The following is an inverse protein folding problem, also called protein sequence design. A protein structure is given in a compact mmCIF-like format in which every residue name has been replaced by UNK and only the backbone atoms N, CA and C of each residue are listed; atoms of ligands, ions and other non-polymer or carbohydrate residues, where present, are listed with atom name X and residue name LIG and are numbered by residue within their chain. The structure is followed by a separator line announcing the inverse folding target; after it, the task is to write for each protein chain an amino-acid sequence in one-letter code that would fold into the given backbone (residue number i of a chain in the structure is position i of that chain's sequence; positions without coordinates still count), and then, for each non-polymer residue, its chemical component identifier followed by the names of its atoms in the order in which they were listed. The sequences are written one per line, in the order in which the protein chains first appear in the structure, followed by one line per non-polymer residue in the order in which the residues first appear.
data_IF_226461919595
#
_entry.id   IF_226461919595
#
_cell.length_a   1.000
_cell.length_b   1.000
_cell.length_c   1.000
_cell.angle_alpha   90.00
_cell.angle_beta   90.00
_cell.angle_gamma   90.00
#
_symmetry.space_group_name_H-M   'P 1'
#
loop_
_entity.id
_entity.type
_entity.pdbx_description
1 polymer ?
#
# COMPACT_ATOMS: atom_id res chain seq x y z
N UNK A 1 10.80 10.02 -29.70
CA UNK A 1 9.71 9.72 -29.58
C UNK A 1 8.81 8.36 -29.34
N UNK A 2 9.70 7.12 -29.77
CA UNK A 2 9.16 5.94 -30.04
C UNK A 2 9.22 5.29 -28.37
N UNK A 3 10.33 5.17 -27.54
CA UNK A 3 10.52 4.83 -25.95
C UNK A 3 9.86 5.95 -25.18
N UNK A 4 8.90 6.99 -25.14
CA UNK A 4 7.97 7.50 -24.54
C UNK A 4 6.41 6.76 -25.01
N UNK A 5 6.33 6.45 -26.12
CA UNK A 5 4.83 6.06 -26.44
C UNK A 5 5.18 4.36 -25.77
N UNK A 6 6.12 3.17 -25.74
CA UNK A 6 6.31 2.05 -25.49
C UNK A 6 6.58 2.42 -23.76
N UNK A 7 6.82 3.36 -23.29
CA UNK A 7 6.60 3.51 -21.81
C UNK A 7 4.93 4.01 -21.57
N UNK A 8 4.41 4.44 -22.61
CA UNK A 8 2.98 4.88 -22.01
C UNK A 8 1.81 3.82 -22.49
N UNK A 9 2.79 2.52 -23.26
CA UNK A 9 1.77 1.41 -23.34
C UNK A 9 1.96 0.47 -21.92
N UNK A 10 3.35 0.11 -21.68
CA UNK A 10 3.85 -0.66 -20.84
C UNK A 10 2.98 0.16 -19.31
N UNK A 11 3.10 1.48 -19.07
CA UNK A 11 2.25 1.91 -17.77
C UNK A 11 1.04 2.10 -17.87
N UNK A 12 0.21 1.92 -19.22
CA UNK A 12 -1.43 1.40 -19.85
C UNK A 12 -1.49 -0.16 -19.07
N UNK A 13 -1.12 -1.00 -19.81
CA UNK A 13 -0.76 -2.84 -19.40
C UNK A 13 -0.59 -2.57 -18.20
N UNK A 14 0.47 -2.15 -17.17
CA UNK A 14 0.60 -2.83 -15.88
C UNK A 14 -0.69 -1.96 -15.08
N UNK A 15 -1.52 -0.40 -15.38
CA UNK A 15 -2.72 -0.53 -14.64
C UNK A 15 -3.58 -1.53 -14.85
N UNK A 16 -3.91 -1.91 -16.95
CA UNK A 16 -4.94 -3.11 -16.51
C UNK A 16 -5.01 -4.18 -15.65
N UNK A 17 -3.51 -4.48 -15.40
CA UNK A 17 -3.28 -5.75 -14.92
C UNK A 17 -3.14 -5.74 -13.20
N UNK A 18 -2.87 -4.53 -12.92
CA UNK A 18 -3.46 -4.17 -11.47
C UNK A 18 -4.46 -3.86 -11.56
N UNK A 19 -5.36 -3.43 -12.32
CA UNK A 19 -7.13 -3.09 -11.59
C UNK A 19 -8.00 -4.46 -11.19
N UNK A 20 -7.48 -5.86 -11.82
CA UNK A 20 -7.86 -6.70 -11.91
C UNK A 20 -7.80 -6.98 -9.98
N UNK A 21 -6.58 -6.73 -9.55
CA UNK A 21 -6.24 -6.94 -8.26
C UNK A 21 -6.90 -6.08 -6.89
N UNK A 22 -7.34 -5.00 -7.24
CA UNK A 22 -7.94 -3.31 -6.68
C UNK A 22 -9.20 -3.44 -6.72
N UNK A 23 -9.62 -3.45 -5.33
CA UNK A 23 -11.40 -2.49 -5.63
C UNK A 23 -11.23 -1.29 -6.01
N UNK A 24 -12.43 -0.81 -6.23
CA UNK A 24 -12.61 0.57 -6.79
C UNK A 24 -12.15 1.51 -5.81
N UNK A 25 -12.32 1.70 -4.55
CA UNK A 25 -12.01 2.36 -3.35
C UNK A 25 -10.63 2.05 -3.50
N UNK A 26 -9.82 1.18 -3.34
CA UNK A 26 -8.03 1.34 -3.69
C UNK A 26 -7.29 1.73 -4.74
N UNK A 27 -8.11 1.83 -5.25
CA UNK A 27 -7.74 2.73 -6.69
C UNK A 27 -7.89 3.59 -6.78
N UNK A 28 -9.15 4.70 -5.79
CA UNK A 28 -9.62 5.77 -5.45
C UNK A 28 -8.42 6.31 -4.67
N UNK A 29 -8.22 5.71 -3.62
CA UNK A 29 -7.16 5.89 -2.47
C UNK A 29 -5.97 6.12 -3.05
N UNK A 30 -5.78 5.07 -4.17
CA UNK A 30 -4.15 5.07 -4.68
C UNK A 30 -4.10 6.88 -5.80
N UNK A 31 -4.88 6.84 -6.17
CA UNK A 31 -5.30 8.32 -7.52
C UNK A 31 -5.20 9.54 -6.60
N UNK A 32 -5.84 9.47 -5.05
CA UNK A 32 -5.83 10.53 -4.47
C UNK A 32 -4.83 10.75 -3.51
N UNK A 33 -4.08 9.76 -2.83
CA UNK A 33 -2.68 9.69 -2.49
C UNK A 33 -1.51 10.01 -3.50
N UNK A 34 -1.56 9.82 -5.02
CA UNK A 34 -0.56 10.68 -5.74
C UNK A 34 -0.92 11.70 -5.70
N UNK A 35 -2.22 12.31 -6.04
CA UNK A 35 -2.23 13.92 -6.42
C UNK A 35 -1.90 14.46 -4.90
N UNK A 36 -2.11 14.21 -3.52
CA UNK A 36 -1.69 14.59 -2.22
C UNK A 36 -0.08 14.18 -2.27
N UNK A 37 1.12 13.68 -2.59
CA UNK A 37 2.14 13.60 -3.52
C UNK A 37 2.71 14.23 -4.08
N UNK A 38 2.07 15.39 -4.80
CA UNK A 38 2.22 16.15 -5.74
C UNK A 38 2.64 15.03 -7.13
N UNK A 39 2.32 14.16 -7.42
CA UNK A 39 2.61 12.89 -8.79
C UNK A 39 3.53 12.27 -8.43
N UNK A 40 4.23 12.50 -6.99
CA UNK A 40 5.64 11.61 -6.89
C UNK A 40 5.26 10.35 -6.41
N UNK A 41 5.50 9.27 -7.03
CA UNK A 41 4.88 7.91 -7.26
C UNK A 41 5.79 7.37 -6.08
N UNK A 42 6.82 8.00 -5.77
CA UNK A 42 7.68 6.92 -4.37
C UNK A 42 7.09 7.39 -3.38
N UNK A 43 6.77 8.57 -3.23
CA UNK A 43 6.01 8.70 -2.23
C UNK A 43 4.71 8.53 -1.76
N UNK A 44 3.89 8.59 -2.79
CA UNK A 44 2.88 8.02 -3.26
C UNK A 44 2.45 6.26 -2.09
N UNK A 45 3.83 5.63 -3.21
CA UNK A 45 3.39 4.39 -3.16
C UNK A 45 3.76 3.81 -1.51
N UNK A 46 4.68 4.63 -0.70
CA UNK A 46 4.89 4.75 0.42
C UNK A 46 3.93 4.96 1.44
N UNK A 47 3.57 5.59 0.91
CA UNK A 47 2.45 6.40 2.00
C UNK A 47 0.80 5.53 1.93
N UNK A 48 0.78 4.79 0.83
CA UNK A 48 0.05 3.84 0.92
C UNK A 48 0.01 2.43 1.38
N UNK A 49 1.43 2.16 1.26
CA UNK A 49 1.90 1.37 2.03
C UNK A 49 1.30 1.38 3.19
N UNK A 50 1.98 2.45 3.80
CA UNK A 50 1.89 2.30 5.21
C UNK A 50 0.39 3.04 5.88
N UNK A 51 -0.61 3.37 5.09
CA UNK A 51 -2.26 3.78 5.35
C UNK A 51 -2.80 1.84 4.89
N UNK A 52 -2.22 1.21 4.32
CA UNK A 52 -3.01 -0.06 4.21
C UNK A 52 -2.29 -0.99 5.27
N UNK A 53 -1.12 -0.86 5.41
CA UNK A 53 -0.61 -1.23 7.25
C UNK A 53 -1.43 -1.09 8.24
N UNK A 54 -1.45 0.08 8.09
CA UNK A 54 -1.63 0.86 9.64
C UNK A 54 -3.49 0.50 10.02
N UNK A 55 -4.09 0.67 8.48
CA UNK A 55 -5.78 -0.07 8.75
C UNK A 55 -5.86 -1.46 8.98
N UNK A 56 -4.71 -2.75 8.08
CA UNK A 56 -4.61 -4.00 8.51
C UNK A 56 -4.39 -4.08 9.97
N UNK A 57 -3.21 -3.59 9.91
CA UNK A 57 -2.97 -3.57 11.58
C UNK A 57 -4.02 -3.46 13.26
N UNK A 58 -4.60 -2.23 12.80
CA UNK A 58 -5.71 -1.91 13.92
C UNK A 58 -6.94 -3.09 13.44
N UNK A 59 -7.11 -2.47 11.68
CA UNK A 59 -8.57 -3.99 12.17
C UNK A 59 -8.19 -5.40 12.81
N UNK A 60 -7.05 -5.93 12.67
CA UNK A 60 -6.76 -7.23 13.05
C UNK A 60 -6.50 -7.38 15.39
N UNK A 61 -6.35 -6.02 15.34
CA UNK A 61 -6.02 -5.78 16.81
C UNK A 61 -7.29 -6.12 17.71
N UNK A 62 -8.22 -4.93 16.85
CA UNK A 62 -9.38 -4.60 17.04
C UNK A 62 -10.85 -5.58 17.24
N UNK A 63 -10.01 -6.63 16.34
CA UNK A 63 -11.25 -7.87 15.68
C UNK A 63 -10.53 -9.43 15.95
N UNK A 64 -9.05 -9.14 16.91
CA UNK A 64 -8.63 -10.08 17.37
C UNK A 64 -9.75 -10.65 18.82
N UNK A 65 -10.21 -10.13 19.39
CA UNK A 65 -11.89 -10.36 20.48
C UNK A 65 -12.64 -9.72 19.31
N UNK A 66 -14.35 -10.01 19.58
CA UNK A 66 -15.23 -9.25 19.34
C UNK A 66 -15.48 -8.16 20.32
N UNK A 67 -15.92 -6.20 19.69
CA UNK A 67 -16.05 -5.55 20.37
C UNK A 67 -17.09 -5.97 21.23
N UNK A 68 -17.47 -5.69 22.28
CA UNK A 68 -18.91 -5.49 23.33
C UNK A 68 -19.83 -4.48 22.71
N UNK A 69 -19.50 -3.30 22.59
CA UNK A 69 -19.62 -1.75 22.60
C UNK A 69 -18.72 -0.64 21.61
N UNK A 70 -19.85 0.53 21.08
CA UNK A 70 -18.61 1.51 20.50
C UNK A 70 -17.65 1.86 21.48
N UNK A 71 -17.85 2.29 22.50
CA UNK A 71 -16.60 2.65 23.43
C UNK A 71 -15.84 1.28 23.26
N UNK A 72 -15.81 -0.08 23.58
CA UNK A 72 -14.49 -1.08 23.13
C UNK A 72 -14.22 -0.56 21.85
N UNK A 73 -14.54 -0.60 20.98
CA UNK A 73 -14.31 -0.20 19.73
C UNK A 73 -12.98 0.53 19.48
N UNK A 74 -13.42 1.97 19.78
CA UNK A 74 -13.29 3.46 20.16
C UNK A 74 -11.48 3.25 21.37
N UNK A 75 -11.99 2.09 22.23
CA UNK A 75 -10.35 2.12 23.35
C UNK A 75 -9.81 1.04 22.44
N UNK A 76 -10.14 0.16 21.79
CA UNK A 76 -9.26 -1.29 20.88
C UNK A 76 -8.55 -0.18 19.84
N UNK A 77 -9.21 0.38 19.66
CA UNK A 77 -8.81 1.37 18.29
C UNK A 77 -7.41 2.26 18.76
N UNK A 78 -7.50 2.73 20.08
CA UNK A 78 -6.97 3.71 20.39
C UNK A 78 -5.06 3.11 21.16
N UNK A 79 -5.72 1.67 21.73
CA UNK A 79 -4.85 0.93 22.48
C UNK A 79 -3.91 0.32 21.04
N UNK A 80 -4.49 -0.13 19.78
CA UNK A 80 -3.81 -0.56 18.63
C UNK A 80 -3.10 0.92 18.25
N UNK A 81 -3.27 1.96 18.46
CA UNK A 81 -3.04 2.70 17.32
C UNK A 81 -1.42 3.11 18.30
N UNK A 82 -2.22 2.99 19.39
CA UNK A 82 -0.20 3.10 20.70
C UNK A 82 0.80 1.96 20.14
N UNK A 83 0.22 0.83 19.72
CA UNK A 83 1.18 -0.01 19.63
C UNK A 83 2.28 0.42 18.46
N UNK A 84 1.34 0.94 17.83
CA UNK A 84 2.11 1.45 16.53
C UNK A 84 3.42 2.07 16.42
N UNK A 85 4.67 1.18 15.72
CA UNK A 85 5.91 2.14 16.35
C UNK A 85 6.23 2.76 15.15
N UNK A 86 7.14 4.03 15.13
CA UNK A 86 8.18 4.25 14.19
C UNK A 86 9.14 3.58 13.16
N UNK A 87 9.56 2.39 14.19
CA UNK A 87 10.21 1.02 13.44
C UNK A 87 9.34 0.52 12.62
N UNK A 88 8.48 0.41 13.16
CA UNK A 88 7.21 -0.92 12.12
C UNK A 88 6.76 0.09 10.92
N UNK A 89 6.67 1.39 10.57
CA UNK A 89 6.66 2.07 9.58
C UNK A 89 7.60 1.98 9.04
N UNK A 90 8.86 2.51 9.70
CA UNK A 90 10.28 1.89 8.70
C UNK A 90 10.39 0.99 7.84
N UNK A 91 10.12 -0.53 8.60
CA UNK A 91 10.12 -1.79 8.18
C UNK A 91 9.20 -2.00 6.77
N UNK A 92 8.09 -1.30 7.00
CA UNK A 92 6.78 -1.40 5.80
C UNK A 92 7.72 -0.64 5.04
N UNK A 93 7.87 0.72 4.72
CA UNK A 93 8.60 1.48 4.14
C UNK A 93 9.81 0.66 3.35
N UNK A 94 10.85 -0.06 3.90
CA UNK A 94 11.91 -0.57 3.44
C UNK A 94 11.06 -1.42 2.12
N UNK A 95 9.98 -3.23 3.64
CA UNK A 95 9.95 -3.78 2.45
C UNK A 95 8.91 -3.48 1.10
N UNK A 96 8.29 -2.48 0.95
CA UNK A 96 7.52 -1.86 -0.11
C UNK A 96 8.38 -1.32 -1.32
N UNK A 97 9.87 -1.09 -0.58
CA UNK A 97 10.92 -0.70 -1.66
C UNK A 97 11.99 -1.68 -1.92
N UNK A 98 11.89 -2.49 -1.51
CA UNK A 98 12.21 -3.62 -1.60
C UNK A 98 11.79 -4.35 -3.12
N UNK A 99 9.68 -4.53 -2.74
CA UNK A 99 9.26 -4.87 -3.34
C UNK A 99 9.38 -4.44 -4.85
N UNK A 100 9.29 -3.29 -5.07
CA UNK A 100 9.67 -2.09 -6.30
C UNK A 100 11.26 -2.25 -6.95
N UNK A 101 11.78 -2.70 -5.80
CA UNK A 101 13.33 -3.07 -6.73
C UNK A 101 12.95 -4.32 -7.25
N UNK A 102 12.37 -5.26 -7.18
CA UNK A 102 12.59 -7.13 -7.26
C UNK A 102 11.46 -6.51 -8.86
N UNK A 103 10.69 -6.02 -8.52
CA UNK A 103 9.86 -5.85 -9.54
C UNK A 103 10.28 -4.82 -11.00
N UNK A 104 11.29 -4.06 -10.94
CA UNK A 104 11.93 -3.72 -11.61
C UNK A 104 12.93 -4.36 -12.45
N UNK A 105 13.65 -5.02 -11.19
CA UNK A 105 14.90 -6.21 -12.05
C UNK A 105 14.43 -7.65 -12.53
N UNK A 106 13.20 -7.93 -12.11
CA UNK A 106 12.15 -8.63 -12.66
C UNK A 106 11.79 -8.36 -14.15
N UNK A 107 11.93 -7.07 -14.82
CA UNK A 107 11.04 -6.60 -15.72
C UNK A 107 9.44 -6.74 -15.54
N UNK A 108 9.25 -6.62 -14.53
CA UNK A 108 7.75 -6.45 -14.13
C UNK A 108 7.16 -7.69 -14.48
N UNK A 109 7.63 -9.03 -14.40
CA UNK A 109 7.51 -10.23 -13.94
C UNK A 109 6.95 -10.45 -12.58
N UNK A 110 6.56 -11.59 -12.26
CA UNK A 110 6.13 -12.09 -10.58
C UNK A 110 8.12 -12.18 -10.04
N UNK A 111 7.65 -11.99 -9.18
CA UNK A 111 8.95 -11.62 -7.93
C UNK A 111 8.70 -12.41 -6.07
N UNK A 112 7.80 -13.18 -6.12
CA UNK A 112 7.02 -14.02 -4.89
C UNK A 112 8.08 -14.91 -4.26
N UNK A 113 8.77 -15.31 -5.41
CA UNK A 113 9.52 -16.39 -4.97
C UNK A 113 11.44 -15.65 -4.55
N UNK A 114 11.41 -14.86 -4.68
CA UNK A 114 12.47 -14.15 -3.92
C UNK A 114 11.94 -13.50 -2.49
N UNK A 115 11.50 -13.33 -2.57
CA UNK A 115 10.45 -12.55 -1.41
C UNK A 115 10.56 -12.93 0.02
#
# INVERSE_FOLDING_TARGET
MAVVKQLGKFVRSLIYLTMERYTNEELANMLLLYRECQKNQRQAAALYAERFFVWGYIRDQVYDSLPRNRNDVIQKIQTASEKITPMMLSKVRENLMRRIALFAEENGGHFEHVL
#
